data_IF_013316966912
#
_entry.id   IF_013316966912
#
_cell.length_a   1.000
_cell.length_b   1.000
_cell.length_c   1.000
_cell.angle_alpha   90.00
_cell.angle_beta   90.00
_cell.angle_gamma   90.00
#
_symmetry.space_group_name_H-M   'P 1'
#
loop_
_entity.id
_entity.type
_entity.pdbx_description
1 polymer ?
#
# COMPACT_ATOMS: atom_id res chain seq x y z
N UNK A 1 6.60 23.61 98.66
CA UNK A 1 6.57 24.51 97.76
C UNK A 1 7.40 23.85 96.62
N UNK A 2 7.43 22.92 95.81
CA UNK A 2 8.12 22.62 94.72
C UNK A 2 7.72 22.52 93.37
N UNK A 3 8.75 23.08 92.82
CA UNK A 3 8.25 23.25 90.97
C UNK A 3 7.73 21.98 90.61
N UNK A 4 7.09 22.01 89.12
CA UNK A 4 6.69 20.84 88.65
C UNK A 4 7.80 19.89 88.07
N UNK A 5 7.80 18.56 87.92
CA UNK A 5 8.64 17.91 87.11
C UNK A 5 7.44 18.21 86.01
N UNK A 6 7.91 19.12 84.75
CA UNK A 6 7.66 18.26 82.95
C UNK A 6 8.22 16.89 83.08
N UNK A 7 7.27 16.01 83.10
CA UNK A 7 8.11 14.55 82.33
C UNK A 7 7.26 15.30 80.79
N UNK A 8 8.74 15.35 80.30
CA UNK A 8 8.61 15.34 78.46
C UNK A 8 8.90 13.89 78.27
N UNK A 9 7.41 13.01 77.85
CA UNK A 9 7.62 11.82 77.62
C UNK A 9 8.39 12.03 76.27
N UNK A 10 9.42 11.79 75.83
CA UNK A 10 10.09 11.08 74.52
C UNK A 10 9.56 9.95 74.24
N UNK A 11 8.04 10.50 73.55
CA UNK A 11 8.05 9.74 72.38
C UNK A 11 8.86 9.05 71.31
N UNK A 12 9.61 7.80 71.91
CA UNK A 12 10.52 7.07 70.57
C UNK A 12 9.61 6.83 69.61
N UNK A 13 9.23 7.54 68.94
CA UNK A 13 8.18 6.92 67.46
C UNK A 13 9.05 5.88 67.03
N UNK A 14 9.41 4.67 67.33
CA UNK A 14 9.85 3.82 66.51
C UNK A 14 10.07 3.56 65.25
N UNK A 15 11.37 4.06 64.77
CA UNK A 15 11.47 4.23 63.38
C UNK A 15 11.51 2.80 62.87
N UNK A 16 9.93 2.68 61.70
CA UNK A 16 10.20 1.21 61.40
C UNK A 16 11.33 1.22 60.12
N UNK A 17 11.71 0.05 60.55
CA UNK A 17 12.77 -0.30 59.55
C UNK A 17 12.51 -0.24 58.44
N UNK A 18 13.05 0.68 57.26
CA UNK A 18 12.69 0.96 55.80
C UNK A 18 12.87 -0.39 55.05
N UNK A 19 12.04 -1.56 55.16
CA UNK A 19 12.27 -2.77 54.50
C UNK A 19 12.82 -2.55 53.31
N UNK A 20 13.73 -3.05 52.82
CA UNK A 20 14.33 -3.46 51.70
C UNK A 20 13.32 -3.27 50.91
N UNK A 21 13.49 -2.26 49.68
CA UNK A 21 12.57 -2.56 48.82
C UNK A 21 13.29 -3.62 47.69
N UNK A 22 12.94 -4.74 48.04
CA UNK A 22 13.63 -5.96 47.42
C UNK A 22 13.31 -5.56 45.42
N UNK A 23 14.61 -5.76 45.37
CA UNK A 23 14.96 -5.65 43.29
C UNK A 23 13.66 -5.95 42.55
N UNK A 24 12.97 -4.49 42.38
CA UNK A 24 11.96 -5.10 41.00
C UNK A 24 12.33 -5.80 39.81
N UNK A 25 11.83 -6.76 39.58
CA UNK A 25 12.23 -7.30 38.29
C UNK A 25 11.24 -7.04 37.00
N UNK A 26 11.77 -6.07 36.28
CA UNK A 26 10.92 -5.67 34.99
C UNK A 26 11.09 -5.99 33.74
N UNK A 27 10.04 -6.42 32.93
CA UNK A 27 9.94 -6.67 31.93
C UNK A 27 11.56 -5.91 30.79
N UNK A 28 11.30 -6.41 29.99
CA UNK A 28 12.40 -6.04 28.95
C UNK A 28 12.33 -6.51 27.21
N UNK A 29 10.72 -6.72 27.22
CA UNK A 29 10.41 -6.87 25.74
C UNK A 29 9.97 -5.26 25.01
N UNK A 30 10.23 -5.43 24.10
CA UNK A 30 10.19 -4.14 22.95
C UNK A 30 9.42 -4.51 21.90
N UNK A 31 9.12 -3.46 21.51
CA UNK A 31 8.68 -3.44 20.05
C UNK A 31 9.40 -4.03 18.74
N UNK A 32 9.45 -5.34 18.30
CA UNK A 32 10.22 -5.72 17.40
C UNK A 32 10.62 -4.92 16.03
N UNK A 33 9.35 -4.01 15.82
CA UNK A 33 9.50 -3.55 14.44
C UNK A 33 9.92 -2.49 14.36
N UNK A 34 10.05 -1.97 15.16
CA UNK A 34 10.92 -0.31 15.69
C UNK A 34 12.37 -0.82 15.86
N UNK A 35 12.44 -1.83 16.75
CA UNK A 35 14.02 -2.51 17.24
C UNK A 35 14.38 -2.91 15.31
N UNK A 36 14.08 -3.28 15.11
CA UNK A 36 14.17 -3.36 13.11
C UNK A 36 14.13 -2.05 12.18
N UNK A 37 13.20 -1.76 12.61
CA UNK A 37 13.49 -0.26 11.41
C UNK A 37 14.60 0.59 12.19
N UNK A 38 14.71 0.83 13.53
CA UNK A 38 15.97 1.46 13.98
C UNK A 38 17.41 0.96 13.22
N UNK A 39 17.54 -0.65 13.67
CA UNK A 39 18.24 -1.33 12.99
C UNK A 39 18.97 -1.34 11.92
N UNK A 40 17.65 -1.27 10.38
CA UNK A 40 17.95 -0.62 9.38
C UNK A 40 18.59 0.61 9.42
N UNK A 41 18.38 1.67 9.63
CA UNK A 41 19.41 3.28 9.76
C UNK A 41 20.56 2.99 10.20
N UNK A 42 21.12 2.09 11.39
CA UNK A 42 22.36 2.18 11.67
C UNK A 42 23.54 2.00 10.46
N UNK A 43 22.95 1.06 9.71
CA UNK A 43 24.29 1.05 8.33
C UNK A 43 24.89 1.83 7.09
N UNK A 44 22.90 2.62 6.42
CA UNK A 44 23.69 3.73 5.51
C UNK A 44 24.23 5.34 6.72
N UNK A 45 23.56 4.80 7.68
CA UNK A 45 24.35 5.94 8.38
C UNK A 45 25.67 5.83 8.95
N UNK A 46 26.14 5.11 8.87
CA UNK A 46 28.13 4.35 9.27
C UNK A 46 28.72 4.32 8.08
N UNK A 47 27.68 3.73 7.28
CA UNK A 47 28.75 3.90 5.18
C UNK A 47 28.69 5.73 5.03
N UNK A 48 27.57 6.49 5.36
CA UNK A 48 28.31 7.72 5.23
C UNK A 48 28.99 8.73 6.18
N UNK A 49 28.86 8.03 7.31
CA UNK A 49 30.22 8.66 7.88
C UNK A 49 31.61 8.21 7.63
N UNK A 50 31.68 7.42 6.90
CA UNK A 50 32.97 6.40 6.55
C UNK A 50 32.92 7.76 4.91
N UNK A 51 32.67 7.43 4.18
CA UNK A 51 32.42 8.15 3.07
C UNK A 51 32.74 9.90 3.37
N UNK A 52 32.14 10.45 3.93
CA UNK A 52 31.88 12.16 4.47
C UNK A 52 33.57 12.40 5.45
N UNK A 53 34.24 11.12 5.86
CA UNK A 53 35.51 11.32 6.81
C UNK A 53 36.92 11.32 5.91
N UNK A 54 36.07 10.71 4.73
CA UNK A 54 37.18 9.87 3.93
C UNK A 54 38.26 10.64 3.11
N UNK A 55 39.02 11.37 3.47
CA UNK A 55 39.53 12.85 2.82
C UNK A 55 40.57 12.28 1.67
N UNK A 56 40.13 12.42 0.41
CA UNK A 56 41.28 12.82 -0.65
C UNK A 56 41.69 11.22 -0.82
N UNK A 57 41.33 10.13 -0.86
CA UNK A 57 41.66 9.10 -1.32
C UNK A 57 43.08 8.31 -1.36
N UNK A 58 43.19 7.27 -0.52
CA UNK A 58 44.36 5.98 -0.79
C UNK A 58 43.51 4.75 0.03
N UNK A 59 43.78 3.67 -0.39
CA UNK A 59 43.04 2.51 0.19
C UNK A 59 43.58 2.15 1.76
N UNK A 60 43.07 2.71 2.55
CA UNK A 60 42.24 1.79 3.47
C UNK A 60 41.27 0.72 3.39
N UNK A 61 41.06 -0.55 3.06
CA UNK A 61 39.45 -1.30 2.99
C UNK A 61 38.46 -0.41 3.58
N UNK A 62 37.37 -0.62 3.17
CA UNK A 62 36.26 0.03 4.18
C UNK A 62 36.30 -0.67 5.55
N UNK A 63 36.15 -2.02 5.06
CA UNK A 63 36.11 -2.80 7.00
C UNK A 63 37.31 -2.30 8.21
N UNK A 64 38.37 -1.53 7.37
CA UNK A 64 39.20 -0.57 8.97
C UNK A 64 38.33 0.57 9.23
N UNK A 65 38.40 1.48 8.01
CA UNK A 65 37.90 2.47 8.78
C UNK A 65 36.25 2.41 8.99
N UNK A 66 35.55 1.62 9.20
CA UNK A 66 34.42 1.28 9.36
C UNK A 66 34.28 1.24 10.93
N UNK A 67 35.25 0.42 11.44
CA UNK A 67 35.43 -0.14 12.31
C UNK A 67 35.47 0.75 13.78
N UNK A 68 36.60 1.21 13.37
CA UNK A 68 36.68 2.68 14.49
C UNK A 68 35.37 3.61 14.77
N UNK A 69 34.98 3.96 13.42
CA UNK A 69 33.76 4.63 12.98
C UNK A 69 32.49 3.94 13.87
N UNK A 70 32.24 3.14 13.65
CA UNK A 70 30.73 1.99 14.48
C UNK A 70 31.53 2.26 16.01
N UNK A 71 32.58 2.04 16.50
CA UNK A 71 32.83 2.05 17.50
C UNK A 71 32.04 3.82 18.39
N UNK A 72 32.71 4.71 17.76
CA UNK A 72 32.21 6.31 17.95
C UNK A 72 31.02 6.42 17.35
N UNK A 73 30.21 5.93 16.63
CA UNK A 73 28.79 6.25 16.30
C UNK A 73 27.95 5.82 17.60
N UNK A 74 28.14 4.33 17.93
CA UNK A 74 27.50 3.34 18.88
C UNK A 74 27.48 4.33 20.14
N UNK A 75 29.07 4.67 20.45
CA UNK A 75 29.25 5.26 21.80
C UNK A 75 28.59 6.80 21.70
N UNK A 76 28.42 7.16 20.42
CA UNK A 76 27.66 8.80 20.64
C UNK A 76 25.95 8.90 20.46
N UNK A 77 25.67 7.47 19.58
CA UNK A 77 24.17 7.64 19.95
C UNK A 77 24.17 6.89 21.21
N UNK A 78 24.29 6.56 21.89
CA UNK A 78 24.35 5.71 23.42
C UNK A 78 24.09 6.88 24.02
N UNK A 79 25.02 7.77 24.28
CA UNK A 79 25.16 9.04 25.09
C UNK A 79 24.35 9.92 24.52
N UNK A 80 23.47 10.28 23.23
CA UNK A 80 22.96 10.90 23.04
C UNK A 80 21.42 10.77 23.29
N UNK A 81 21.34 9.06 22.93
CA UNK A 81 19.78 8.67 23.40
C UNK A 81 19.55 8.59 25.24
N UNK A 82 20.75 8.88 26.19
CA UNK A 82 20.77 9.10 27.41
C UNK A 82 20.33 10.18 28.29
N UNK A 83 20.92 11.63 27.36
CA UNK A 83 20.19 12.89 27.57
C UNK A 83 19.41 12.95 27.08
N UNK A 84 18.77 12.57 26.16
CA UNK A 84 17.63 12.74 25.33
C UNK A 84 16.18 13.11 26.03
N UNK A 85 15.69 12.50 26.92
CA UNK A 85 14.90 12.65 28.00
C UNK A 85 15.32 13.82 28.98
N UNK A 86 16.35 14.42 29.32
CA UNK A 86 16.85 15.46 30.10
C UNK A 86 16.50 16.51 29.28
N UNK A 87 16.55 16.75 27.86
CA UNK A 87 16.91 17.85 27.50
C UNK A 87 15.48 18.21 26.45
N UNK A 88 14.46 17.25 26.08
CA UNK A 88 13.11 17.44 26.08
C UNK A 88 12.43 17.68 26.84
N UNK A 89 12.45 17.02 28.40
CA UNK A 89 11.81 17.76 29.33
C UNK A 89 12.19 19.30 29.57
N UNK A 90 12.86 19.75 29.16
CA UNK A 90 13.41 21.64 28.62
C UNK A 90 12.86 22.20 27.89
N UNK A 91 12.74 21.31 26.59
CA UNK A 91 12.06 22.32 25.49
C UNK A 91 10.51 21.96 25.32
N UNK A 92 10.29 20.83 25.89
CA UNK A 92 8.59 20.90 26.04
C UNK A 92 8.12 21.74 27.04
N UNK A 93 7.23 22.62 26.79
CA UNK A 93 6.96 23.51 27.82
C UNK A 93 6.17 23.63 28.80
N UNK A 94 5.74 22.38 29.24
CA UNK A 94 5.17 21.73 29.86
C UNK A 94 4.52 20.21 29.86
N UNK A 95 3.49 19.50 30.78
CA UNK A 95 3.66 18.11 31.14
C UNK A 95 2.39 18.37 29.57
N UNK A 96 1.51 18.69 29.12
CA UNK A 96 0.68 18.52 28.23
C UNK A 96 1.22 18.90 26.20
N UNK A 97 2.23 18.73 26.26
CA UNK A 97 3.10 18.85 25.11
C UNK A 97 3.21 17.43 24.70
N UNK A 98 1.91 17.63 23.29
CA UNK A 98 1.70 16.02 22.34
C UNK A 98 2.87 16.12 21.41
N UNK A 99 4.53 15.72 21.65
CA UNK A 99 5.02 15.48 20.52
C UNK A 99 5.28 13.78 20.52
N UNK A 100 5.00 12.84 20.06
CA UNK A 100 4.72 11.33 20.49
C UNK A 100 5.93 11.46 19.05
N UNK A 101 7.02 11.88 18.92
CA UNK A 101 8.05 11.61 17.25
C UNK A 101 8.71 10.39 17.70
N UNK A 102 8.60 9.45 16.00
CA UNK A 102 8.81 8.27 15.86
C UNK A 102 9.90 7.63 16.72
N UNK A 103 9.88 6.70 17.89
CA UNK A 103 11.31 6.35 17.94
C UNK A 103 12.10 6.28 16.70
N UNK A 104 12.09 5.55 15.43
CA UNK A 104 12.78 5.55 14.09
C UNK A 104 13.31 7.34 13.54
N UNK A 105 12.33 8.36 13.15
CA UNK A 105 12.83 9.41 13.39
C UNK A 105 13.84 10.17 14.21
N UNK A 106 13.96 9.84 15.64
CA UNK A 106 14.58 10.49 16.79
C UNK A 106 15.84 9.76 16.70
N UNK A 107 15.88 8.53 15.99
CA UNK A 107 17.36 7.80 16.46
C UNK A 107 18.13 8.42 14.50
N UNK A 108 17.09 8.49 13.49
CA UNK A 108 17.72 8.82 12.03
C UNK A 108 18.20 10.76 12.47
N UNK A 109 17.25 11.67 12.80
CA UNK A 109 18.33 12.61 13.65
C UNK A 109 19.49 12.38 14.21
N UNK A 110 19.91 11.86 15.18
CA UNK A 110 20.91 11.55 16.00
C UNK A 110 22.02 10.98 14.92
N UNK A 111 21.64 10.00 13.84
CA UNK A 111 22.45 9.34 12.93
C UNK A 111 23.28 10.60 11.90
N UNK A 112 21.80 11.52 11.39
CA UNK A 112 22.23 12.25 10.64
C UNK A 112 23.44 13.73 11.31
N UNK A 113 22.92 13.82 12.97
CA UNK A 113 23.85 14.64 13.72
C UNK A 113 25.48 14.21 13.78
N UNK A 114 25.47 13.18 13.89
CA UNK A 114 26.65 12.24 13.55
C UNK A 114 27.64 11.78 12.78
N UNK A 115 27.03 11.92 11.46
CA UNK A 115 27.80 11.92 9.97
C UNK A 115 27.91 13.16 10.08
N UNK A 116 26.93 14.36 10.01
CA UNK A 116 27.52 15.55 10.01
C UNK A 116 28.54 16.32 10.19
N UNK A 117 28.90 15.51 12.11
CA UNK A 117 30.15 15.79 13.10
C UNK A 117 31.51 15.36 11.97
N UNK A 118 30.78 14.60 11.14
CA UNK A 118 32.36 13.87 10.29
C UNK A 118 32.54 14.62 9.21
N UNK A 119 32.20 15.23 9.00
CA UNK A 119 32.30 16.57 7.28
C UNK A 119 32.93 17.32 7.44
N UNK A 120 34.61 16.52 7.14
CA UNK A 120 35.73 17.38 7.17
C UNK A 120 36.24 18.56 6.19
N UNK A 121 36.20 20.14 6.73
CA UNK A 121 36.53 21.03 6.27
C UNK A 121 36.52 21.36 4.32
N UNK A 122 37.29 20.57 3.91
CA UNK A 122 38.01 20.36 3.17
C UNK A 122 37.04 19.49 2.23
N UNK A 123 35.87 19.33 2.23
CA UNK A 123 34.79 18.81 1.25
C UNK A 123 33.74 20.26 0.95
N UNK A 124 33.78 20.80 1.55
CA UNK A 124 33.07 21.79 1.31
C UNK A 124 33.36 23.30 -0.16
N UNK A 125 34.86 22.52 -0.72
CA UNK A 125 34.98 23.41 -1.71
C UNK A 125 34.88 22.18 -3.43
N UNK A 126 34.20 22.65 -4.03
CA UNK A 126 34.04 22.17 -5.44
C UNK A 126 33.71 20.65 -5.77
N UNK A 127 32.16 20.52 -6.96
CA UNK A 127 32.19 19.39 -7.42
C UNK A 127 32.21 18.23 -7.01
N UNK A 128 32.63 17.87 -5.41
CA UNK A 128 32.49 16.44 -5.36
C UNK A 128 30.87 16.37 -4.40
N UNK A 129 30.23 17.61 -4.73
CA UNK A 129 28.81 17.22 -4.08
C UNK A 129 28.15 17.81 -5.03
N UNK A 130 28.08 16.77 -5.97
CA UNK A 130 27.20 16.49 -7.08
C UNK A 130 26.59 15.17 -6.49
N UNK A 131 25.43 15.32 -6.23
CA UNK A 131 24.39 14.11 -5.16
C UNK A 131 24.71 12.55 -5.45
N UNK A 132 24.23 12.41 -6.86
CA UNK A 132 24.30 10.61 -7.32
C UNK A 132 25.64 10.41 -7.19
N UNK A 133 27.32 10.95 -6.99
CA UNK A 133 28.46 10.22 -6.87
C UNK A 133 28.79 10.02 -5.39
N UNK A 134 28.07 10.53 -4.65
CA UNK A 134 27.89 10.37 -2.90
C UNK A 134 27.03 9.42 -2.55
N UNK A 135 25.70 9.16 -3.09
CA UNK A 135 24.78 8.06 -2.74
C UNK A 135 25.44 6.97 -3.49
N UNK A 136 25.94 6.62 -5.19
CA UNK A 136 26.62 6.06 -5.62
C UNK A 136 27.41 4.80 -4.20
N UNK A 137 28.69 5.65 -3.64
CA UNK A 137 29.36 5.51 -3.00
C UNK A 137 29.04 4.99 -1.68
N UNK A 138 27.56 5.75 -1.13
CA UNK A 138 27.15 5.26 0.43
C UNK A 138 26.29 3.53 0.10
N UNK A 139 25.90 3.46 -1.24
CA UNK A 139 25.12 1.95 -2.18
C UNK A 139 26.63 0.82 -1.67
N UNK A 140 27.39 1.31 -2.51
CA UNK A 140 28.74 0.49 -2.55
C UNK A 140 29.11 -0.16 -1.22
N UNK A 141 29.56 1.06 -0.22
CA UNK A 141 29.72 0.80 1.07
C UNK A 141 28.56 -0.04 1.62
N UNK A 142 27.40 0.15 1.72
CA UNK A 142 26.46 -0.70 2.72
C UNK A 142 26.28 -2.33 1.64
N UNK A 143 26.64 -2.32 0.31
CA UNK A 143 26.62 -3.14 -0.53
C UNK A 143 28.08 -4.48 0.10
N UNK A 144 28.97 -3.80 0.45
CA UNK A 144 30.31 -4.06 0.63
C UNK A 144 30.10 -4.77 2.40
N UNK A 145 29.33 -4.06 3.10
CA UNK A 145 29.35 -3.95 4.38
C UNK A 145 28.65 -5.10 5.07
N UNK A 146 27.33 -5.36 3.67
CA UNK A 146 26.75 -6.51 3.54
C UNK A 146 27.50 -7.59 3.41
N UNK A 147 27.89 -7.57 2.24
CA UNK A 147 28.46 -8.99 1.37
C UNK A 147 29.66 -9.73 2.69
N UNK A 148 30.24 -8.79 3.13
CA UNK A 148 31.23 -8.89 3.88
C UNK A 148 30.46 -9.30 5.39
N UNK A 149 29.42 -9.25 5.46
CA UNK A 149 28.98 -9.19 6.99
C UNK A 149 29.76 -8.45 8.26
N UNK A 150 29.90 -7.67 7.89
CA UNK A 150 30.45 -6.73 8.82
C UNK A 150 29.86 -5.93 9.89
N UNK A 151 28.90 -5.84 9.91
CA UNK A 151 27.72 -5.21 10.90
C UNK A 151 26.32 -6.08 10.50
N UNK A 152 26.34 -7.25 10.91
CA UNK A 152 25.46 -7.89 10.98
C UNK A 152 24.27 -7.28 11.57
N UNK A 153 22.60 -7.51 11.06
CA UNK A 153 21.68 -7.35 11.37
C UNK A 153 21.21 -7.54 12.97
N UNK A 154 21.13 -8.83 13.41
CA UNK A 154 21.11 -9.35 15.04
C UNK A 154 22.23 -8.18 15.80
N UNK A 155 22.92 -8.24 15.53
CA UNK A 155 24.26 -7.00 16.31
C UNK A 155 23.88 -5.26 16.11
N UNK A 156 23.18 -4.82 14.88
CA UNK A 156 22.25 -3.63 14.83
C UNK A 156 21.12 -3.48 15.58
N UNK A 157 20.49 -5.03 15.78
CA UNK A 157 19.26 -4.79 17.07
C UNK A 157 19.58 -5.03 18.52
N UNK A 158 20.80 -5.24 18.57
CA UNK A 158 21.18 -5.36 19.91
C UNK A 158 21.49 -3.64 19.88
N UNK A 159 22.24 -2.85 19.44
CA UNK A 159 22.34 -1.52 19.85
C UNK A 159 20.75 -0.66 19.70
N UNK A 160 19.88 -0.80 18.56
CA UNK A 160 18.63 -0.65 18.98
C UNK A 160 17.87 -0.61 19.58
N UNK A 161 18.33 -1.77 20.36
CA UNK A 161 17.35 -1.75 21.51
C UNK A 161 17.71 -1.40 22.86
N UNK A 162 19.05 -0.58 22.86
CA UNK A 162 19.40 0.03 23.88
C UNK A 162 18.91 1.62 24.00
N UNK A 163 19.00 1.99 22.48
CA UNK A 163 18.38 3.25 21.90
C UNK A 163 17.12 3.29 22.01
N UNK A 164 15.88 2.64 21.83
CA UNK A 164 14.88 2.61 22.04
C UNK A 164 14.39 2.85 23.55
N UNK A 165 15.22 1.95 24.31
CA UNK A 165 14.64 1.31 25.64
C UNK A 165 15.02 3.35 26.13
N UNK A 166 16.25 4.00 25.85
CA UNK A 166 16.97 5.45 26.09
C UNK A 166 15.45 6.52 25.77
N UNK A 167 15.09 6.15 24.96
CA UNK A 167 14.35 7.44 24.14
C UNK A 167 12.64 7.29 24.38
N UNK A 168 12.55 6.09 24.72
CA UNK A 168 10.72 5.85 24.98
C UNK A 168 10.35 5.79 26.96
N UNK A 169 10.69 7.05 26.90
CA UNK A 169 10.42 7.54 28.17
C UNK A 169 8.86 7.53 28.55
N UNK A 170 8.15 7.37 27.74
CA UNK A 170 6.20 7.41 27.88
C UNK A 170 5.86 6.01 27.93
N UNK A 171 7.21 4.73 27.62
CA UNK A 171 6.75 3.42 27.74
C UNK A 171 5.80 2.76 26.18
N UNK A 172 6.04 3.51 25.24
CA UNK A 172 4.88 3.31 23.83
C UNK A 172 4.88 2.33 23.35
N UNK A 173 6.62 1.85 23.17
CA UNK A 173 7.84 0.83 22.78
C UNK A 173 7.85 -0.11 23.16
N UNK A 174 8.27 0.05 24.57
CA UNK A 174 8.59 -1.15 25.60
C UNK A 174 7.75 -1.58 26.56
N UNK A 175 8.15 -2.91 27.40
CA UNK A 175 6.94 -3.14 28.68
C UNK A 175 8.10 -2.76 29.78
N UNK A 176 6.79 -1.88 30.99
CA UNK A 176 7.22 -1.35 32.12
C UNK A 176 6.92 -1.75 33.01
N UNK A 177 6.40 -2.92 32.64
CA UNK A 177 5.65 -4.03 34.06
C UNK A 177 6.61 -4.67 34.87
N UNK A 178 6.52 -4.64 36.28
CA UNK A 178 7.29 -4.72 37.61
C UNK A 178 6.88 -5.97 38.18
N UNK A 179 7.54 -6.65 38.47
CA UNK A 179 7.41 -8.04 39.77
C UNK A 179 8.08 -8.42 40.53
N UNK A 180 7.72 -8.86 41.50
CA UNK A 180 8.20 -9.38 43.12
C UNK A 180 8.90 -10.64 43.19
N UNK A 181 8.78 -11.45 41.96
CA UNK A 181 9.16 -12.94 41.71
C UNK A 181 9.52 -13.22 40.60
N UNK A 182 10.51 -14.42 40.29
CA UNK A 182 10.92 -14.32 38.97
C UNK A 182 9.77 -15.46 38.03
N UNK A 183 8.78 -16.11 38.72
CA UNK A 183 7.87 -16.90 38.23
C UNK A 183 6.70 -16.03 37.37
N UNK A 184 6.47 -14.62 37.85
CA UNK A 184 5.14 -13.84 37.78
C UNK A 184 6.01 -13.08 36.58
N UNK A 185 7.31 -12.59 36.52
CA UNK A 185 7.97 -12.44 35.29
C UNK A 185 7.78 -13.38 34.13
N UNK A 186 8.30 -14.66 34.49
CA UNK A 186 8.31 -15.77 33.36
C UNK A 186 7.10 -15.43 33.14
N UNK A 187 5.84 -15.95 33.82
CA UNK A 187 4.63 -15.80 33.33
C UNK A 187 4.20 -14.91 32.33
N UNK A 188 4.37 -13.48 32.62
CA UNK A 188 4.20 -12.51 31.81
C UNK A 188 4.53 -12.51 30.69
N UNK A 189 6.04 -13.07 30.10
CA UNK A 189 6.39 -13.26 28.83
C UNK A 189 5.73 -13.86 27.83
N UNK A 190 4.84 -15.25 28.37
CA UNK A 190 3.51 -15.43 27.28
C UNK A 190 2.67 -14.73 27.19
N UNK A 191 2.20 -13.20 28.17
CA UNK A 191 0.98 -12.62 27.85
C UNK A 191 1.10 -11.05 27.25
N UNK A 192 2.65 -10.51 27.33
CA UNK A 192 2.80 -9.45 26.97
C UNK A 192 2.91 -9.18 25.66
N UNK A 193 2.29 -7.88 25.64
CA UNK A 193 2.04 -7.26 23.87
C UNK A 193 3.23 -7.53 22.99
N UNK A 194 4.10 -6.97 23.86
CA UNK A 194 5.63 -6.68 23.02
C UNK A 194 6.27 -8.09 22.49
N UNK A 195 6.11 -9.27 23.28
CA UNK A 195 6.50 -10.63 22.87
C UNK A 195 6.79 -10.97 21.36
N UNK A 196 7.38 -11.72 20.82
CA UNK A 196 7.87 -12.59 19.42
C UNK A 196 6.54 -13.15 19.24
N UNK A 197 5.95 -13.32 18.27
CA UNK A 197 4.60 -14.20 18.10
C UNK A 197 5.59 -14.34 16.38
N UNK A 198 5.02 -15.50 15.50
CA UNK A 198 4.90 -15.82 14.14
C UNK A 198 3.68 -16.02 13.73
N UNK A 199 4.08 -15.36 12.21
CA UNK A 199 2.83 -15.06 11.48
C UNK A 199 2.14 -16.41 11.64
N UNK A 200 0.73 -16.77 11.19
CA UNK A 200 -0.03 -17.99 11.53
C UNK A 200 -0.03 -18.46 9.95
N UNK A 201 -0.17 -17.43 8.71
CA UNK A 201 -0.38 -17.68 7.35
C UNK A 201 0.44 -18.70 7.08
N UNK A 202 0.05 -19.62 5.95
CA UNK A 202 1.48 -20.76 5.38
C UNK A 202 2.47 -19.95 4.61
N UNK A 203 3.34 -20.62 5.04
CA UNK A 203 4.61 -19.81 3.78
C UNK A 203 4.97 -18.52 4.60
N UNK A 204 4.43 -17.98 5.28
CA UNK A 204 4.73 -16.35 5.80
C UNK A 204 5.84 -16.84 6.86
N UNK A 205 7.17 -16.33 6.90
CA UNK A 205 8.50 -16.87 7.70
C UNK A 205 8.64 -15.27 8.97
N UNK A 206 7.61 -14.63 8.69
CA UNK A 206 7.40 -13.33 9.54
C UNK A 206 7.45 -13.62 11.41
N UNK A 207 8.45 -13.03 12.03
CA UNK A 207 8.34 -12.46 13.72
C UNK A 207 8.09 -11.53 14.06
N UNK A 208 7.28 -10.76 14.48
CA UNK A 208 6.60 -9.69 14.85
C UNK A 208 6.31 -9.73 16.54
N UNK A 209 6.12 -8.09 16.74
CA UNK A 209 5.72 -8.02 18.04
C UNK A 209 3.83 -8.23 18.16
N UNK A 210 3.88 -8.97 19.19
CA UNK A 210 2.30 -9.41 19.34
C UNK A 210 1.33 -8.24 19.16
N UNK A 211 1.50 -7.37 19.81
CA UNK A 211 0.85 -6.03 19.46
C UNK A 211 1.01 -5.75 17.97
N UNK A 212 1.56 -5.48 16.91
CA UNK A 212 1.86 -5.21 15.61
C UNK A 212 0.85 -6.18 15.15
N UNK A 213 0.16 -7.87 15.13
CA UNK A 213 -0.27 -8.75 14.50
C UNK A 213 -1.71 -7.70 13.57
N UNK A 214 -2.11 -6.72 14.12
CA UNK A 214 -3.49 -6.60 12.79
C UNK A 214 -2.76 -5.69 11.82
N UNK A 215 -1.53 -4.97 12.12
CA UNK A 215 -0.56 -4.49 11.25
C UNK A 215 -0.21 -5.22 10.05
N UNK A 216 0.67 -6.52 10.57
CA UNK A 216 1.11 -7.52 10.08
C UNK A 216 0.18 -8.10 9.10
N UNK A 217 -1.34 -8.38 9.53
CA UNK A 217 -2.47 -9.23 9.03
C UNK A 217 -2.71 -8.54 7.79
N UNK A 218 -2.70 -7.10 8.19
CA UNK A 218 -3.39 -5.80 6.86
C UNK A 218 -2.57 -6.41 6.32
N UNK A 219 -1.78 -6.51 5.83
CA UNK A 219 -0.35 -6.94 4.35
C UNK A 219 0.22 -7.76 3.98
N UNK A 220 -0.05 -8.59 4.56
CA UNK A 220 0.21 -10.10 5.09
C UNK A 220 0.57 -10.71 3.41
N UNK A 221 1.79 -11.02 2.68
CA UNK A 221 1.59 -11.16 1.15
C UNK A 221 0.92 -12.94 1.26
N UNK A 222 0.85 -13.64 2.08
CA UNK A 222 0.67 -14.90 2.53
C UNK A 222 -0.91 -15.46 2.97
N UNK A 223 -1.45 -14.32 3.13
CA UNK A 223 -3.04 -13.88 3.94
C UNK A 223 -4.07 -14.74 2.97
N UNK A 224 -4.31 -15.61 2.65
CA UNK A 224 -5.56 -16.29 1.55
C UNK A 224 -6.89 -14.90 1.92
N UNK A 225 -7.09 -14.78 0.98
CA UNK A 225 -8.29 -13.71 0.43
C UNK A 225 -9.22 -14.14 -0.27
N UNK A 226 -10.63 -13.53 -0.54
CA UNK A 226 -11.29 -13.91 -1.87
C UNK A 226 -10.70 -12.68 -3.17
N UNK A 227 -11.09 -13.49 -4.14
CA UNK A 227 -11.08 -13.00 -5.62
C UNK A 227 -11.26 -11.46 -5.42
N UNK A 228 -10.36 -10.45 -6.05
CA UNK A 228 -11.08 -8.64 -5.65
C UNK A 228 -11.92 -9.14 -6.85
N UNK A 229 -11.76 -9.83 -8.14
CA UNK A 229 -13.08 -9.37 -9.24
C UNK A 229 -14.13 -10.33 -8.47
N UNK A 230 -14.41 -10.95 -7.42
CA UNK A 230 -15.47 -11.83 -7.42
C UNK A 230 -15.60 -12.91 -7.30
N UNK A 231 -14.91 -13.41 -7.73
CA UNK A 231 -14.83 -15.12 -8.72
C UNK A 231 -14.59 -16.12 -7.57
N UNK A 232 -14.91 -17.56 -7.61
CA UNK A 232 -14.69 -18.09 -6.39
C UNK A 232 -13.69 -18.60 -5.62
N UNK A 233 -12.24 -18.37 -6.44
CA UNK A 233 -11.38 -18.41 -5.80
C UNK A 233 -10.34 -17.90 -4.65
N UNK A 234 -10.03 -18.61 -3.90
CA UNK A 234 -9.59 -18.18 -2.46
C UNK A 234 -8.08 -17.52 -2.54
N UNK A 235 -6.95 -16.49 -2.44
CA UNK A 235 -5.94 -16.89 -2.87
C UNK A 235 -4.89 -15.67 -2.31
N UNK A 236 -4.05 -16.37 -2.18
CA UNK A 236 -2.60 -15.18 -1.47
C UNK A 236 -2.63 -14.30 -1.79
N UNK A 237 -2.67 -13.35 -1.03
CA UNK A 237 -2.81 -11.72 -1.65
C UNK A 237 -1.85 -11.47 -2.25
N UNK A 238 -0.29 -12.11 -2.83
CA UNK A 238 0.83 -11.93 -3.52
C UNK A 238 0.22 -12.23 -4.72
N UNK A 239 -0.60 -12.88 -5.08
CA UNK A 239 -0.84 -14.23 -5.97
C UNK A 239 -2.17 -13.44 -6.93
N UNK A 240 -3.18 -12.47 -6.13
CA UNK A 240 -4.43 -11.83 -6.61
C UNK A 240 -3.76 -10.99 -7.89
N UNK A 241 -2.87 -10.12 -8.13
CA UNK A 241 -3.03 -9.42 -9.68
C UNK A 241 -2.90 -10.41 -10.30
N UNK A 242 -1.64 -11.50 -10.43
CA UNK A 242 -1.45 -12.45 -11.35
C UNK A 242 -2.77 -13.06 -11.74
N UNK A 243 -3.49 -13.46 -10.76
CA UNK A 243 -5.05 -14.51 -10.71
C UNK A 243 -5.84 -12.76 -12.19
N UNK A 244 -5.79 -12.38 -11.58
CA UNK A 244 -6.76 -11.10 -12.27
C UNK A 244 -6.70 -10.46 -13.60
N UNK A 245 -5.01 -10.55 -13.68
CA UNK A 245 -4.72 -10.06 -14.73
C UNK A 245 -4.65 -11.69 -15.66
N UNK A 246 -4.55 -12.90 -15.49
CA UNK A 246 -3.85 -13.77 -16.56
C UNK A 246 -5.35 -14.70 -16.40
N UNK A 247 -5.63 -15.41 -15.18
CA UNK A 247 -6.82 -16.90 -15.18
C UNK A 247 -8.00 -16.29 -14.86
N UNK A 248 -8.17 -15.22 -14.05
CA UNK A 248 -9.77 -15.34 -13.29
C UNK A 248 -10.58 -15.31 -14.36
N UNK A 249 -11.51 -15.81 -14.16
CA UNK A 249 -12.69 -16.05 -15.00
C UNK A 249 -13.88 -14.66 -15.24
N UNK A 250 -13.54 -13.57 -14.02
CA UNK A 250 -14.28 -12.50 -14.13
C UNK A 250 -13.44 -11.13 -14.75
N UNK A 251 -12.47 -11.77 -15.42
CA UNK A 251 -11.46 -10.61 -15.86
C UNK A 251 -12.00 -10.13 -17.06
N UNK A 252 -12.10 -8.88 -17.05
CA UNK A 252 -12.74 -8.15 -18.34
C UNK A 252 -11.77 -8.07 -19.68
N UNK A 253 -12.36 -8.55 -20.34
CA UNK A 253 -12.18 -8.71 -21.82
C UNK A 253 -13.10 -7.88 -22.86
N UNK A 254 -12.32 -7.48 -24.25
CA UNK A 254 -13.09 -7.12 -25.58
C UNK A 254 -13.92 -8.14 -25.89
N UNK A 255 -15.19 -8.12 -26.43
CA UNK A 255 -16.24 -9.01 -27.08
C UNK A 255 -14.86 -8.97 -28.45
N UNK A 256 -15.16 -10.27 -28.90
CA UNK A 256 -14.84 -11.12 -29.77
C UNK A 256 -14.99 -10.09 -31.98
N UNK A 257 -16.31 -9.62 -31.50
CA UNK A 257 -16.74 -8.58 -32.42
C UNK A 257 -16.20 -7.20 -32.30
N UNK A 258 -15.55 -7.04 -31.26
CA UNK A 258 -14.99 -5.22 -30.89
C UNK A 258 -14.32 -4.68 -32.32
N UNK A 259 -13.64 -5.47 -32.94
CA UNK A 259 -12.87 -4.81 -34.29
C UNK A 259 -13.93 -4.46 -35.27
N UNK A 260 -15.35 -5.23 -35.43
CA UNK A 260 -16.33 -4.65 -36.41
C UNK A 260 -17.15 -3.74 -35.81
N UNK A 261 -17.39 -3.79 -34.23
CA UNK A 261 -18.47 -2.13 -34.19
C UNK A 261 -18.68 -2.67 -32.34
N UNK A 262 -18.70 -4.06 -32.47
CA UNK A 262 -19.04 -4.22 -30.86
C UNK A 262 -18.36 -4.14 -29.41
N UNK A 263 -18.72 -2.81 -28.81
CA UNK A 263 -17.35 -2.02 -28.16
C UNK A 263 -17.80 -2.60 -26.78
N UNK A 264 -18.55 -3.63 -26.13
CA UNK A 264 -18.85 -4.24 -25.20
C UNK A 264 -17.28 -5.05 -24.05
N UNK A 265 -16.83 -4.50 -22.93
CA UNK A 265 -15.51 -4.98 -22.34
C UNK A 265 -16.35 -5.88 -21.65
N UNK A 266 -16.41 -7.38 -21.17
CA UNK A 266 -17.36 -7.89 -20.29
C UNK A 266 -16.61 -9.19 -19.21
N UNK A 267 -16.93 -9.89 -18.11
CA UNK A 267 -16.23 -10.78 -17.63
C UNK A 267 -15.90 -12.28 -18.63
N UNK A 268 -14.18 -12.93 -18.90
CA UNK A 268 -14.27 -13.78 -19.77
C UNK A 268 -15.66 -15.25 -19.69
N UNK A 269 -16.12 -15.22 -18.12
CA UNK A 269 -16.77 -16.06 -18.12
C UNK A 269 -18.30 -15.74 -18.96
N UNK A 270 -18.77 -15.10 -19.15
CA UNK A 270 -19.82 -14.70 -19.64
C UNK A 270 -20.14 -14.08 -21.03
N UNK A 271 -18.79 -14.26 -21.68
CA UNK A 271 -18.94 -13.70 -23.24
C UNK A 271 -19.77 -15.06 -24.70
N UNK A 272 -19.83 -15.95 -23.93
CA UNK A 272 -20.56 -17.29 -24.44
C UNK A 272 -22.01 -16.35 -24.49
N UNK A 273 -22.77 -15.77 -23.66
CA UNK A 273 -24.10 -15.68 -23.08
C UNK A 273 -24.23 -14.13 -24.01
N UNK A 274 -23.29 -13.43 -23.67
CA UNK A 274 -22.96 -11.97 -24.45
C UNK A 274 -23.61 -11.91 -26.26
N UNK A 275 -22.44 -13.32 -26.58
CA UNK A 275 -22.56 -13.37 -27.85
C UNK A 275 -23.85 -13.87 -28.85
N UNK A 276 -24.35 -14.57 -27.98
CA UNK A 276 -25.71 -15.09 -28.37
C UNK A 276 -26.85 -14.34 -28.14
N UNK A 277 -26.77 -13.66 -26.78
CA UNK A 277 -28.24 -12.59 -26.67
C UNK A 277 -27.65 -11.32 -27.75
N UNK A 278 -26.57 -11.05 -28.19
CA UNK A 278 -26.00 -9.80 -29.02
C UNK A 278 -26.25 -10.46 -30.47
N UNK A 279 -26.16 -11.71 -31.17
CA UNK A 279 -25.78 -12.17 -32.30
C UNK A 279 -26.47 -11.43 -33.36
N UNK A 280 -27.72 -10.84 -33.50
CA UNK A 280 -28.46 -10.12 -33.95
C UNK A 280 -27.59 -8.82 -34.28
N UNK A 281 -27.02 -8.09 -33.44
CA UNK A 281 -26.05 -7.27 -33.80
C UNK A 281 -24.82 -7.55 -34.26
N UNK A 282 -23.92 -8.09 -33.82
CA UNK A 282 -22.96 -9.15 -34.23
C UNK A 282 -23.24 -9.40 -35.74
N UNK A 283 -24.22 -10.14 -36.24
CA UNK A 283 -24.34 -9.97 -37.95
C UNK A 283 -24.62 -8.62 -38.48
N UNK A 284 -24.95 -8.01 -37.97
CA UNK A 284 -25.75 -6.30 -38.48
C UNK A 284 -24.19 -5.68 -38.55
N UNK A 285 -22.87 -6.04 -37.50
CA UNK A 285 -21.64 -5.17 -37.79
C UNK A 285 -20.63 -6.04 -38.29
N UNK A 286 -21.20 -7.45 -38.96
CA UNK A 286 -20.43 -8.48 -40.07
C UNK A 286 -20.80 -7.50 -41.46
N UNK A 287 -22.36 -7.33 -41.56
CA UNK A 287 -23.03 -7.03 -43.01
C UNK A 287 -22.64 -5.87 -42.99
N UNK A 288 -22.65 -4.42 -42.24
CA UNK A 288 -21.81 -3.63 -42.16
C UNK A 288 -20.76 -3.47 -42.87
N UNK A 289 -19.64 -4.03 -42.69
CA UNK A 289 -18.14 -4.27 -42.73
C UNK A 289 -17.90 -5.12 -44.71
N UNK A 290 -19.28 -5.76 -44.88
CA UNK A 290 -19.57 -6.47 -46.17
C UNK A 290 -19.96 -5.16 -47.57
N UNK A 291 -21.40 -4.18 -46.51
CA UNK A 291 -21.96 -3.65 -47.64
C UNK A 291 -21.84 -2.12 -47.33
N UNK A 292 -20.66 -1.82 -47.43
CA UNK A 292 -20.28 -0.89 -46.77
C UNK A 292 -21.18 0.80 -47.48
N UNK A 293 -21.93 0.46 -48.81
CA UNK A 293 -22.87 1.48 -49.04
C UNK A 293 -24.42 1.70 -49.20
N UNK A 294 -24.84 0.62 -48.26
CA UNK A 294 -26.23 0.44 -47.64
C UNK A 294 -26.57 0.76 -46.64
N UNK A 295 -27.85 1.13 -46.82
CA UNK A 295 -28.38 1.65 -45.92
C UNK A 295 -28.90 1.09 -44.64
N UNK A 296 -28.75 1.25 -43.37
CA UNK A 296 -29.25 0.54 -42.15
C UNK A 296 -30.02 0.08 -41.78
N UNK A 297 -31.17 0.37 -42.38
CA UNK A 297 -32.53 -0.27 -43.16
C UNK A 297 -32.69 -1.26 -43.15
N UNK A 298 -32.01 -1.06 -44.56
CA UNK A 298 -31.52 -2.11 -45.78
C UNK A 298 -31.17 -3.59 -45.19
N UNK A 299 -29.59 -3.24 -44.75
CA UNK A 299 -29.57 -4.14 -43.77
C UNK A 299 -29.54 -4.80 -42.95
N UNK A 300 -31.02 -3.75 -41.95
CA UNK A 300 -31.77 -4.85 -41.06
C UNK A 300 -32.50 -5.29 -41.34
N UNK A 301 -33.25 -5.38 -42.36
CA UNK A 301 -34.38 -6.33 -42.59
C UNK A 301 -33.47 -7.46 -43.72
N UNK A 302 -32.19 -7.62 -44.34
CA UNK A 302 -30.96 -8.75 -44.27
C UNK A 302 -30.79 -9.29 -43.25
N UNK A 303 -30.53 -8.65 -41.99
CA UNK A 303 -30.31 -9.35 -40.74
C UNK A 303 -31.56 -10.72 -40.24
N UNK A 304 -32.71 -9.87 -40.73
CA UNK A 304 -34.10 -10.51 -40.29
C UNK A 304 -34.16 -11.81 -41.39
N UNK A 305 -33.71 -11.55 -42.63
CA UNK A 305 -33.79 -12.56 -43.86
C UNK A 305 -32.68 -13.92 -43.52
N UNK A 306 -31.27 -13.65 -42.99
CA UNK A 306 -30.26 -14.52 -42.66
C UNK A 306 -30.49 -15.34 -41.48
N UNK A 307 -31.37 -14.64 -40.55
CA UNK A 307 -32.17 -15.52 -39.26
C UNK A 307 -33.21 -16.15 -39.60
N UNK A 308 -33.81 -16.11 -40.38
CA UNK A 308 -35.19 -16.65 -40.91
C UNK A 308 -34.56 -17.87 -41.85
N UNK A 309 -33.53 -17.70 -43.06
CA UNK A 309 -33.12 -18.63 -43.62
C UNK A 309 -32.44 -19.76 -42.74
N UNK A 310 -31.31 -19.01 -42.23
CA UNK A 310 -30.48 -20.38 -40.96
C UNK A 310 -31.70 -20.30 -40.11
N UNK A 311 -32.02 -21.44 -40.00
CA UNK A 311 -32.33 -22.25 -38.74
C UNK A 311 -31.34 -21.59 -37.65
N UNK A 312 -32.53 -21.09 -36.97
CA UNK A 312 -31.52 -20.26 -35.42
C UNK A 312 -29.72 -20.68 -34.89
N UNK A 313 -30.32 -21.93 -34.71
CA UNK A 313 -29.36 -23.07 -34.20
C UNK A 313 -27.84 -23.28 -35.03
N UNK A 314 -27.79 -22.76 -36.33
CA UNK A 314 -26.55 -22.50 -37.31
C UNK A 314 -25.40 -21.06 -36.68
N UNK A 315 -26.39 -20.39 -36.45
CA UNK A 315 -25.19 -18.86 -36.25
C UNK A 315 -25.23 -18.86 -34.89
N UNK A 316 -26.03 -19.60 -33.88
CA UNK A 316 -25.43 -19.24 -32.22
C UNK A 316 -24.14 -20.29 -32.18
N UNK A 317 -23.81 -20.47 -32.96
CA UNK A 317 -22.51 -21.32 -32.57
C UNK A 317 -21.17 -20.93 -32.96
N UNK A 318 -20.96 -19.82 -33.50
CA UNK A 318 -19.84 -19.41 -34.14
C UNK A 318 -19.48 -18.16 -33.05
N UNK A 319 -19.20 -18.81 -32.43
CA UNK A 319 -18.47 -17.78 -31.56
C UNK A 319 -17.18 -16.84 -31.35
N UNK A 320 -16.53 -17.32 -32.61
CA UNK A 320 -15.11 -16.10 -33.21
C UNK A 320 -15.80 -15.36 -34.15
N UNK A 321 -15.11 -14.05 -34.57
CA UNK A 321 -15.66 -13.10 -35.48
C UNK A 321 -15.44 -13.78 -37.17
N UNK A 322 -14.56 -14.66 -37.41
CA UNK A 322 -14.00 -15.48 -38.36
C UNK A 322 -14.96 -16.77 -38.86
N UNK A 323 -15.27 -17.08 -38.00
CA UNK A 323 -16.10 -18.08 -38.20
C UNK A 323 -17.52 -17.89 -38.51
N UNK A 324 -18.23 -16.67 -38.04
CA UNK A 324 -19.34 -16.01 -37.61
C UNK A 324 -19.40 -15.35 -39.33
N UNK A 325 -18.29 -14.79 -39.54
CA UNK A 325 -17.83 -14.02 -40.78
C UNK A 325 -18.27 -14.95 -41.95
N UNK A 326 -17.69 -16.01 -42.20
CA UNK A 326 -17.37 -16.59 -43.45
C UNK A 326 -19.48 -17.00 -43.08
N UNK A 327 -19.86 -17.74 -42.24
CA UNK A 327 -21.55 -18.51 -42.28
C UNK A 327 -22.35 -17.06 -42.68
N UNK A 328 -22.04 -15.98 -42.86
CA UNK A 328 -22.81 -14.76 -42.79
C UNK A 328 -22.61 -14.47 -44.08
N UNK A 329 -21.47 -14.68 -44.91
CA UNK A 329 -21.01 -14.25 -46.22
C UNK A 329 -21.51 -15.33 -46.97
N UNK A 330 -21.74 -16.98 -46.68
CA UNK A 330 -22.18 -17.70 -47.60
C UNK A 330 -23.70 -17.37 -47.17
N UNK A 331 -24.51 -17.32 -46.37
CA UNK A 331 -25.61 -17.08 -46.47
C UNK A 331 -25.98 -15.86 -47.54
N UNK A 332 -25.71 -14.79 -46.99
CA UNK A 332 -25.86 -13.63 -47.62
C UNK A 332 -25.63 -13.67 -49.41
N UNK A 333 -24.80 -14.61 -49.85
CA UNK A 333 -24.65 -14.76 -51.37
C UNK A 333 -25.60 -15.59 -51.97
N UNK A 334 -25.88 -16.78 -50.70
CA UNK A 334 -27.56 -17.58 -51.24
C UNK A 334 -28.85 -16.80 -51.49
N UNK A 335 -28.42 -15.53 -50.73
CA UNK A 335 -29.74 -14.62 -50.43
C UNK A 335 -29.52 -13.74 -51.87
N UNK A 336 -28.53 -13.29 -52.83
CA UNK A 336 -28.10 -12.43 -53.71
C UNK A 336 -28.27 -10.55 -53.64
N UNK A 337 -28.24 -10.01 -54.63
CA UNK A 337 -28.06 -8.60 -53.73
C UNK A 337 -29.42 -8.20 -53.23
N UNK A 338 -28.79 -7.28 -52.46
CA UNK A 338 -29.63 -6.79 -51.33
C UNK A 338 -30.70 -5.49 -52.34
N UNK A 339 -31.68 -5.85 -51.66
CA UNK A 339 -32.75 -4.60 -52.82
C UNK A 339 -32.95 -3.58 -51.92
N UNK A 340 -32.81 -2.65 -52.39
CA UNK A 340 -32.76 -1.11 -51.89
C UNK A 340 -34.13 -0.60 -51.31
N UNK A 341 -34.53 -0.24 -50.34
CA UNK A 341 -36.13 0.12 -49.62
C UNK A 341 -36.22 1.48 -50.85
N UNK A 342 -36.35 1.27 -51.75
CA UNK A 342 -36.99 2.79 -52.49
C UNK A 342 -37.69 3.64 -51.72
N UNK A 343 -37.94 4.39 -51.53
CA UNK A 343 -38.43 5.65 -50.27
C UNK A 343 -39.95 6.27 -51.60
N UNK A 344 -40.93 5.99 -51.56
CA UNK A 344 -41.93 6.16 -52.16
C UNK A 344 -42.19 7.62 -51.96
N UNK A 345 -41.26 8.73 -52.81
CA UNK A 345 -41.76 9.77 -52.61
C UNK A 345 -42.51 10.20 -53.96
N UNK A 346 -44.12 10.03 -54.20
CA UNK A 346 -44.41 10.26 -55.43
C UNK A 346 -45.93 10.74 -55.31
N UNK A 347 -45.60 11.82 -55.59
CA UNK A 347 -47.02 12.23 -56.05
C UNK A 347 -48.15 12.30 -55.16
N UNK A 348 -49.43 13.27 -54.59
CA UNK A 348 -51.07 13.84 -54.60
C UNK A 348 -50.76 15.09 -54.65
N UNK A 349 -50.96 15.74 -55.79
CA UNK A 349 -51.39 17.56 -56.15
C UNK A 349 -52.50 17.50 -55.31
N UNK A 350 -53.15 19.12 -54.83
CA UNK A 350 -53.99 19.60 -55.05
C UNK A 350 -55.25 18.89 -54.72
N UNK A 351 -55.82 19.41 -53.56
CA UNK A 351 -56.86 20.33 -53.35
C UNK A 351 -56.88 21.61 -51.79
N UNK A 352 -57.42 22.36 -52.33
CA UNK A 352 -57.98 23.11 -51.43
C UNK A 352 -57.24 24.49 -50.40
N UNK A 353 -58.63 25.60 -50.31
CA UNK A 353 -57.73 26.45 -49.40
C UNK A 353 -57.48 27.03 -48.40
N UNK A 354 -56.88 28.10 -48.20
CA UNK A 354 -57.77 29.31 -46.86
C UNK A 354 -57.95 28.79 -45.76
N UNK A 355 -57.75 29.27 -44.49
CA UNK A 355 -56.37 30.05 -44.27
C UNK A 355 -56.85 30.52 -41.93
N UNK A 356 -56.08 31.15 -41.81
CA UNK A 356 -55.17 32.26 -41.68
C UNK A 356 -54.68 32.39 -40.33
N UNK A 357 -53.66 33.30 -40.68
CA UNK A 357 -53.02 34.34 -39.41
C UNK A 357 -51.77 33.97 -38.43
N UNK A 358 -50.56 34.18 -38.73
CA UNK A 358 -50.04 34.72 -37.69
C UNK A 358 -49.45 34.74 -36.32
N UNK A 359 -48.02 34.23 -35.74
CA UNK A 359 -47.49 34.93 -34.67
C UNK A 359 -47.88 35.98 -33.86
N UNK A 360 -47.80 35.94 -32.58
CA UNK A 360 -47.08 36.73 -31.67
C UNK A 360 -47.10 36.08 -30.33
N UNK A 361 -46.15 35.29 -29.61
CA UNK A 361 -45.27 36.16 -28.57
C UNK A 361 -46.42 37.04 -27.00
N UNK A 362 -46.28 35.72 -26.43
CA UNK A 362 -46.34 36.38 -25.47
C UNK A 362 -45.75 35.89 -23.98
N UNK A 363 -44.89 35.94 -23.26
CA UNK A 363 -44.54 35.61 -22.12
C UNK A 363 -45.32 36.24 -21.01
N UNK A 364 -46.01 36.34 -20.16
CA UNK A 364 -44.82 36.31 -18.61
C UNK A 364 -44.60 35.41 -17.85
N UNK A 365 -43.20 35.34 -17.31
CA UNK A 365 -42.88 35.34 -15.25
C UNK A 365 -43.62 34.25 -14.33
N UNK A 366 -43.16 33.31 -14.00
CA UNK A 366 -42.42 33.30 -12.64
C UNK A 366 -43.04 32.84 -11.44
N UNK A 367 -42.37 32.30 -10.87
CA UNK A 367 -43.10 31.48 -8.98
C UNK A 367 -43.32 29.94 -9.60
N UNK A 368 -42.99 29.15 -8.58
CA UNK A 368 -42.09 29.30 -7.11
C UNK A 368 -41.68 27.76 -6.84
N UNK A 369 -40.43 27.39 -6.11
CA UNK A 369 -40.14 26.59 -5.26
C UNK A 369 -41.03 26.05 -4.34
N UNK A 370 -41.08 25.00 -3.78
CA UNK A 370 -40.75 24.49 -2.50
C UNK A 370 -40.78 22.85 -2.08
N UNK A 371 -39.72 22.77 -1.43
CA UNK A 371 -39.88 21.45 -0.72
C UNK A 371 -40.44 20.15 -0.51
N UNK A 372 -39.59 18.91 0.16
CA UNK A 372 -40.33 18.03 0.71
C UNK A 372 -40.15 16.68 -0.29
N UNK A 373 -39.97 15.66 0.02
CA UNK A 373 -39.29 15.08 0.72
C UNK A 373 -37.87 14.40 1.04
#
# INVERSE_FOLDING_TARGET
MDPPMVDIELNHEKIEEAKEEKPLLCCHLLDLEVVHEIAQVLLPGLASACVDNTTGGLFTGPALVAVDMRSEMVDYLTGRSETYVAESVVEEGGPDAETCNNPTEIIEDFVDDFVSSKRNMFSRVSSWLLSDRREDKIDDFVQEMETSGFWLLDRRQIIAKILLKNIDFKNNFHCDMKFHKAEELTGHFSQCSYRSVNCMNEGCSASFSALQREKHDSVCLFKVLPCEQNCPENLMRHEMDRHCITVCPMKLVNCPFFTVGCKSTIPKCTIEQHCTDLLHSHVMYILQGIHKEVAKEDLKHRSEQLQKVSSVTKLTNFRDLRSLTLAVKKLDAELGPIEKTVSSTARADDKEKTDLSTHALAEPENLSEISKT
#
